data_IF_296888218133
#
_entry.id   IF_296888218133
#
_cell.length_a   1.000
_cell.length_b   1.000
_cell.length_c   1.000
_cell.angle_alpha   90.00
_cell.angle_beta   90.00
_cell.angle_gamma   90.00
#
_symmetry.space_group_name_H-M   'P 1'
#
loop_
_entity.id
_entity.type
_entity.pdbx_description
1 polymer ?
#
# COMPACT_ATOMS: atom_id res chain seq x y z
N UNK A 1 -6.24 -43.44 41.88
CA UNK A 1 -5.93 -42.84 40.61
C UNK A 1 -6.28 -41.59 41.26
N UNK A 2 -5.31 -40.57 40.78
CA UNK A 2 -5.81 -39.18 41.06
C UNK A 2 -6.34 -38.29 40.53
N UNK A 3 -6.98 -37.13 40.76
CA UNK A 3 -6.93 -35.86 39.80
C UNK A 3 -7.84 -35.13 40.89
N UNK A 4 -7.20 -33.67 40.74
CA UNK A 4 -7.38 -32.62 41.72
C UNK A 4 -8.51 -31.48 41.65
N UNK A 5 -8.92 -31.09 42.61
CA UNK A 5 -10.25 -30.12 43.04
C UNK A 5 -9.65 -28.82 42.22
N UNK A 6 -10.46 -28.34 41.22
CA UNK A 6 -9.62 -26.66 40.43
C UNK A 6 -11.19 -26.97 39.75
N UNK A 7 -12.25 -26.05 40.38
CA UNK A 7 -13.37 -25.16 39.25
C UNK A 7 -13.17 -24.08 40.48
N UNK A 8 -12.21 -22.84 40.66
CA UNK A 8 -12.17 -21.74 40.86
C UNK A 8 -11.77 -20.99 39.78
N UNK A 9 -11.42 -21.34 38.78
CA UNK A 9 -10.34 -20.52 37.70
C UNK A 9 -11.61 -19.89 36.52
N UNK A 10 -12.85 -19.65 36.86
CA UNK A 10 -13.83 -18.66 36.27
C UNK A 10 -14.63 -18.27 36.61
N UNK A 11 -14.54 -17.28 38.07
CA UNK A 11 -15.43 -16.49 38.62
C UNK A 11 -14.68 -15.17 38.63
N UNK A 12 -13.05 -14.96 38.11
CA UNK A 12 -12.35 -14.01 37.89
C UNK A 12 -12.94 -13.09 36.01
N UNK A 13 -13.70 -13.77 35.41
CA UNK A 13 -13.53 -13.47 34.19
C UNK A 13 -15.32 -13.13 34.35
N UNK A 14 -16.01 -13.28 35.19
CA UNK A 14 -17.13 -12.50 35.09
C UNK A 14 -17.61 -11.13 35.71
N UNK A 15 -18.13 -10.18 35.03
CA UNK A 15 -18.21 -9.17 35.39
C UNK A 15 -19.27 -8.88 35.94
N UNK A 16 -19.09 -8.65 37.44
CA UNK A 16 -20.31 -8.40 38.37
C UNK A 16 -21.48 -7.67 38.22
N UNK A 17 -21.15 -6.93 37.24
CA UNK A 17 -22.49 -6.02 36.57
C UNK A 17 -22.92 -6.62 35.20
N UNK A 18 -23.97 -6.82 35.33
CA UNK A 18 -25.06 -7.13 33.76
C UNK A 18 -24.83 -5.90 33.38
N UNK A 19 -23.90 -5.12 32.97
CA UNK A 19 -24.32 -3.87 32.23
C UNK A 19 -24.97 -4.64 30.75
N UNK A 20 -26.08 -3.83 30.84
CA UNK A 20 -27.12 -4.42 29.36
C UNK A 20 -26.68 -3.59 28.23
N UNK A 21 -25.20 -3.93 27.84
CA UNK A 21 -24.77 -2.69 26.37
C UNK A 21 -25.44 -2.89 25.47
N UNK A 22 -26.79 -2.05 25.63
CA UNK A 22 -27.56 -1.73 24.27
C UNK A 22 -26.68 -0.96 23.28
N UNK A 23 -26.10 -1.88 22.42
CA UNK A 23 -24.90 -1.36 21.48
C UNK A 23 -25.43 -0.43 20.40
N UNK A 24 -25.50 0.96 20.37
CA UNK A 24 -26.41 2.05 19.58
C UNK A 24 -25.54 1.55 18.11
N UNK A 25 -25.82 0.69 17.99
CA UNK A 25 -26.31 0.57 16.49
C UNK A 25 -26.45 1.84 15.25
N UNK A 26 -25.54 2.64 15.28
CA UNK A 26 -25.35 4.03 13.97
C UNK A 26 -24.59 4.87 14.65
N UNK A 27 -23.76 5.36 13.49
CA UNK A 27 -22.17 5.83 13.40
C UNK A 27 -21.43 5.92 14.25
N UNK A 28 -20.58 4.72 14.94
CA UNK A 28 -19.47 4.75 15.04
C UNK A 28 -18.78 5.21 13.49
N UNK A 29 -18.07 6.55 13.32
CA UNK A 29 -17.21 7.24 12.48
C UNK A 29 -15.97 6.48 12.66
N UNK A 30 -15.32 5.94 11.30
CA UNK A 30 -14.17 5.26 12.06
C UNK A 30 -13.01 5.71 12.66
N UNK A 31 -12.65 6.15 13.96
CA UNK A 31 -11.97 6.44 14.87
C UNK A 31 -11.03 5.73 14.81
N UNK A 32 -9.92 6.24 13.48
CA UNK A 32 -8.43 6.17 13.71
C UNK A 32 -8.03 6.18 15.12
N UNK A 33 -7.76 5.97 15.93
CA UNK A 33 -6.62 6.10 16.68
C UNK A 33 -5.42 6.68 16.41
N UNK A 34 -4.29 7.14 17.20
CA UNK A 34 -3.28 7.86 16.36
C UNK A 34 -2.39 7.30 15.81
N UNK A 35 -1.39 7.99 15.14
CA UNK A 35 -0.91 7.05 14.01
C UNK A 35 0.36 6.60 15.00
N UNK A 36 0.30 5.30 14.84
CA UNK A 36 1.42 4.27 15.71
C UNK A 36 2.99 4.75 15.14
N UNK A 37 3.22 5.16 14.13
CA UNK A 37 4.09 6.14 13.14
C UNK A 37 3.66 7.01 12.58
N UNK A 38 4.42 8.48 13.40
CA UNK A 38 4.04 10.03 12.97
C UNK A 38 5.06 10.04 11.73
N UNK A 39 4.53 10.01 10.73
CA UNK A 39 4.84 10.23 9.12
C UNK A 39 5.47 11.91 9.37
N UNK A 40 6.47 12.64 9.25
CA UNK A 40 7.69 13.24 9.45
C UNK A 40 7.09 14.52 7.95
N UNK A 41 6.87 15.59 7.88
CA UNK A 41 6.50 16.29 6.89
C UNK A 41 7.05 16.45 5.71
N UNK A 42 8.68 15.74 5.60
CA UNK A 42 9.24 15.52 4.47
C UNK A 42 9.16 14.23 4.07
N UNK A 43 8.66 13.14 4.77
CA UNK A 43 8.46 11.84 4.39
C UNK A 43 6.77 12.27 3.33
N UNK A 44 5.33 12.99 4.18
CA UNK A 44 4.37 12.92 3.32
C UNK A 44 5.37 13.29 1.95
N UNK A 45 5.87 14.72 1.86
CA UNK A 45 6.38 15.33 0.84
C UNK A 45 6.96 13.84 -0.53
N UNK A 46 7.97 13.06 -0.18
CA UNK A 46 8.52 12.34 -0.44
C UNK A 46 7.79 11.02 -1.24
N UNK A 47 6.57 10.72 -0.17
CA UNK A 47 5.88 9.51 -0.31
C UNK A 47 4.55 9.95 -1.07
N UNK A 48 3.95 11.16 -1.25
CA UNK A 48 3.22 11.98 -1.91
C UNK A 48 3.58 12.83 -3.26
N UNK A 49 4.25 13.24 -3.40
CA UNK A 49 4.97 14.28 -4.12
C UNK A 49 6.03 13.37 -5.33
N UNK A 50 6.70 12.76 -4.31
CA UNK A 50 8.04 11.86 -4.87
C UNK A 50 7.08 10.92 -5.92
N UNK A 51 6.30 9.89 -5.64
CA UNK A 51 5.40 9.48 -6.22
C UNK A 51 4.69 9.38 -7.66
N UNK A 52 4.39 10.99 -7.64
CA UNK A 52 3.43 11.30 -8.60
C UNK A 52 4.35 11.70 -9.67
N UNK A 53 5.75 12.56 -9.29
CA UNK A 53 7.00 13.16 -10.11
C UNK A 53 7.43 12.02 -10.75
N UNK A 54 7.57 10.87 -10.25
CA UNK A 54 7.80 9.53 -11.02
C UNK A 54 7.23 9.24 -11.60
N UNK A 55 5.60 8.91 -11.67
CA UNK A 55 5.14 8.41 -13.05
C UNK A 55 4.62 9.54 -14.01
N UNK A 56 5.07 10.90 -13.83
CA UNK A 56 5.10 11.94 -14.77
C UNK A 56 6.47 11.28 -15.58
N UNK A 57 7.75 11.37 -14.93
CA UNK A 57 8.95 11.08 -15.40
C UNK A 57 9.37 10.16 -16.33
N UNK A 58 9.13 8.74 -15.62
CA UNK A 58 8.81 7.57 -16.83
C UNK A 58 8.33 7.75 -18.36
N UNK A 59 6.80 8.32 -18.69
CA UNK A 59 6.63 8.72 -19.84
C UNK A 59 7.02 9.68 -20.47
N UNK A 60 7.04 10.81 -19.69
CA UNK A 60 7.97 11.90 -21.05
C UNK A 60 9.53 11.09 -20.83
N UNK A 61 10.22 10.90 -20.13
CA UNK A 61 11.38 10.22 -20.70
C UNK A 61 11.07 8.96 -22.16
N UNK A 62 10.05 7.90 -21.96
CA UNK A 62 9.87 7.19 -22.88
C UNK A 62 9.54 8.04 -24.21
N UNK A 63 8.74 8.89 -24.15
CA UNK A 63 8.35 9.91 -25.17
C UNK A 63 9.43 10.26 -26.28
N UNK A 64 9.94 11.14 -25.09
CA UNK A 64 11.73 11.66 -25.65
C UNK A 64 12.46 10.69 -26.48
N UNK A 65 12.45 9.51 -25.75
CA UNK A 65 13.17 8.05 -26.54
C UNK A 65 12.95 7.50 -27.60
N UNK A 66 11.53 7.64 -28.23
CA UNK A 66 11.08 7.08 -29.49
C UNK A 66 11.96 8.06 -30.99
N UNK A 67 12.05 9.01 -30.71
CA UNK A 67 12.80 9.64 -32.15
C UNK A 67 14.12 9.00 -32.10
N UNK A 68 15.14 8.72 -31.11
CA UNK A 68 15.99 7.75 -30.89
C UNK A 68 15.87 6.52 -31.42
N UNK A 69 15.03 5.86 -31.27
CA UNK A 69 14.58 4.02 -31.72
C UNK A 69 13.97 3.99 -33.33
N UNK A 70 13.73 5.43 -33.62
CA UNK A 70 12.79 5.33 -35.02
C UNK A 70 13.75 5.60 -35.30
N UNK A 71 14.85 6.41 -35.65
CA UNK A 71 15.90 6.27 -36.40
C UNK A 71 17.21 5.07 -36.07
N UNK A 72 16.91 4.20 -35.73
CA UNK A 72 17.68 3.32 -35.24
C UNK A 72 17.13 2.29 -36.25
N UNK A 73 15.71 2.12 -35.75
CA UNK A 73 15.27 0.84 -36.45
C UNK A 73 14.61 1.05 -37.93
N UNK A 74 15.18 2.18 -38.61
CA UNK A 74 14.91 3.11 -40.38
C UNK A 74 16.44 2.73 -40.93
N UNK A 75 17.70 2.34 -39.90
CA UNK A 75 18.75 2.28 -40.62
C UNK A 75 18.88 0.83 -40.80
N UNK A 76 18.54 0.08 -39.73
CA UNK A 76 18.24 -1.27 -39.83
C UNK A 76 17.41 -2.18 -41.15
N UNK A 77 16.86 -1.26 -41.52
CA UNK A 77 15.59 -1.82 -42.80
C UNK A 77 17.02 -1.05 -44.01
N UNK A 78 17.34 -0.43 -43.87
CA UNK A 78 18.34 0.10 -45.50
C UNK A 78 18.90 -1.01 -45.46
N UNK A 79 20.22 -1.31 -44.46
CA UNK A 79 21.33 -1.91 -44.72
C UNK A 79 20.63 -3.97 -44.93
N UNK A 80 19.32 -3.98 -44.53
CA UNK A 80 18.72 -5.74 -44.66
C UNK A 80 18.38 -5.48 -46.43
N UNK A 81 17.73 -4.43 -46.89
CA UNK A 81 17.22 -4.15 -48.58
C UNK A 81 18.35 -4.27 -49.18
N UNK A 82 19.79 -4.05 -49.07
CA UNK A 82 21.03 -3.50 -49.37
C UNK A 82 21.69 -4.74 -49.41
N UNK A 83 21.40 -6.11 -48.58
CA UNK A 83 22.31 -7.47 -48.66
C UNK A 83 21.22 -8.62 -49.01
N UNK A 84 20.57 -8.32 -49.72
CA UNK A 84 19.02 -9.02 -50.42
C UNK A 84 19.51 -8.81 -52.00
N UNK A 85 20.12 -8.11 -52.46
CA UNK A 85 20.43 -8.00 -54.15
C UNK A 85 21.74 -8.19 -54.30
#
# INVERSE_FOLDING_TARGET
MFLPPTTAASSWLRPKNKVTVEIPKRCLAPICGPPRFHFSPMQKLIFGGGSMLIMMIIPVWGLLSVPAWAAKSQGKRRVANDGEE
#
